data_IF_633968400045
#
_entry.id   IF_633968400045
#
_cell.length_a   1.000
_cell.length_b   1.000
_cell.length_c   1.000
_cell.angle_alpha   90.00
_cell.angle_beta   90.00
_cell.angle_gamma   90.00
#
_symmetry.space_group_name_H-M   'P 1'
#
loop_
_entity.id
_entity.type
_entity.pdbx_description
1 polymer ?
#
# COMPACT_ATOMS: atom_id res chain seq x y z
N UNK A 1 44.19 17.62 -41.15
CA UNK A 1 43.89 17.09 -39.95
C UNK A 1 42.38 16.95 -40.09
N UNK A 2 42.64 15.21 -39.99
CA UNK A 2 41.46 14.23 -39.77
C UNK A 2 40.84 14.09 -38.57
N UNK A 3 39.72 14.68 -38.64
CA UNK A 3 39.06 14.89 -36.92
C UNK A 3 38.32 13.05 -36.81
N UNK A 4 38.91 12.60 -35.94
CA UNK A 4 38.24 11.34 -35.82
C UNK A 4 37.04 11.28 -35.15
N UNK A 5 36.22 10.90 -35.16
CA UNK A 5 34.77 10.32 -35.33
C UNK A 5 34.71 9.64 -34.24
N UNK A 6 34.77 9.80 -32.82
CA UNK A 6 34.12 9.66 -31.36
C UNK A 6 33.16 9.58 -31.91
N UNK A 7 32.35 7.69 -31.97
CA UNK A 7 30.83 7.23 -31.30
C UNK A 7 30.66 6.99 -30.59
N UNK A 8 30.10 7.39 -29.28
CA UNK A 8 29.50 7.39 -28.23
C UNK A 8 28.61 5.81 -28.35
N UNK A 9 28.84 4.34 -28.10
CA UNK A 9 27.67 3.48 -27.93
C UNK A 9 27.25 3.44 -26.30
N UNK A 10 25.99 3.79 -26.23
CA UNK A 10 25.28 3.69 -24.71
C UNK A 10 24.70 2.26 -25.11
N UNK A 11 25.31 1.15 -24.09
CA UNK A 11 24.87 0.00 -23.51
C UNK A 11 23.53 -0.17 -23.14
N UNK A 12 22.57 -0.11 -23.95
CA UNK A 12 21.06 -0.65 -23.30
C UNK A 12 21.20 -2.02 -21.86
N UNK A 13 20.96 -0.61 -20.96
CA UNK A 13 20.82 -2.05 -19.56
C UNK A 13 19.16 -2.53 -19.60
N UNK A 14 19.30 -3.72 -19.95
CA UNK A 14 18.15 -4.57 -19.58
C UNK A 14 17.17 -4.28 -18.62
N UNK A 15 16.16 -3.70 -18.93
CA UNK A 15 15.11 -3.28 -17.62
C UNK A 15 15.05 -4.63 -16.83
N UNK A 16 15.20 -4.37 -15.58
CA UNK A 16 15.13 -4.77 -14.33
C UNK A 16 13.41 -5.44 -14.24
N UNK A 17 13.42 -6.38 -14.66
CA UNK A 17 11.68 -7.39 -14.19
C UNK A 17 11.33 -6.62 -13.03
N UNK A 18 10.61 -5.54 -12.17
CA UNK A 18 10.23 -5.05 -11.29
C UNK A 18 9.06 -6.22 -10.96
N UNK A 19 9.51 -7.02 -9.76
CA UNK A 19 8.47 -7.78 -9.05
C UNK A 19 7.77 -7.11 -8.49
N UNK A 20 6.67 -7.68 -8.70
CA UNK A 20 5.01 -7.15 -7.98
C UNK A 20 5.47 -7.37 -6.10
N UNK A 21 5.02 -5.53 -5.96
CA UNK A 21 5.04 -5.74 -4.23
C UNK A 21 4.27 -6.70 -3.80
N UNK A 22 4.52 -7.02 -2.53
CA UNK A 22 4.23 -7.74 -1.63
C UNK A 22 3.24 -7.10 -0.96
N UNK A 23 1.87 -7.50 -0.49
CA UNK A 23 0.71 -6.70 0.13
C UNK A 23 1.73 -6.15 1.31
N UNK A 24 1.44 -4.87 2.05
CA UNK A 24 2.51 -4.18 3.06
C UNK A 24 1.85 -4.91 4.82
N UNK A 25 0.55 -5.16 4.43
CA UNK A 25 0.06 -5.71 5.69
C UNK A 25 -0.80 -7.29 5.10
N UNK A 26 -1.37 -8.61 6.26
CA UNK A 26 -2.01 -9.47 5.83
C UNK A 26 -3.36 -9.36 6.91
N UNK A 27 -4.34 -9.59 6.71
CA UNK A 27 -5.07 -9.97 7.80
C UNK A 27 -5.50 -11.36 8.11
N UNK A 28 -5.87 -11.64 9.05
CA UNK A 28 -6.00 -13.27 9.51
C UNK A 28 -7.25 -13.22 9.35
N UNK A 29 -8.04 -14.74 8.83
CA UNK A 29 -9.65 -14.45 9.10
C UNK A 29 -10.81 -14.22 9.84
N UNK A 30 -10.44 -13.95 11.01
CA UNK A 30 -11.37 -13.66 12.02
C UNK A 30 -11.02 -12.22 12.16
N UNK A 31 -10.11 -11.21 11.52
CA UNK A 31 -9.92 -10.11 11.39
C UNK A 31 -10.80 -9.52 10.43
N UNK A 32 -10.76 -10.26 9.48
CA UNK A 32 -11.48 -10.00 8.37
C UNK A 32 -13.27 -10.12 8.71
N UNK A 33 -13.51 -11.05 9.17
CA UNK A 33 -14.81 -11.22 10.31
C UNK A 33 -15.15 -10.09 10.66
N UNK A 34 -14.34 -9.43 11.66
CA UNK A 34 -14.59 -8.55 12.21
C UNK A 34 -14.60 -7.14 11.69
N UNK A 35 -14.11 -7.20 10.79
CA UNK A 35 -14.08 -5.67 9.71
C UNK A 35 -15.50 -5.88 9.35
N UNK A 36 -15.76 -6.91 8.11
CA UNK A 36 -17.11 -7.21 7.76
C UNK A 36 -18.49 -6.61 8.86
N UNK A 37 -18.52 -7.16 9.90
CA UNK A 37 -19.25 -6.55 11.31
C UNK A 37 -18.99 -5.29 11.19
N UNK A 38 -18.39 -5.14 11.54
CA UNK A 38 -18.02 -3.24 11.88
C UNK A 38 -18.56 -2.54 10.85
N UNK A 39 -18.64 -2.63 9.62
CA UNK A 39 -18.98 -2.14 8.64
C UNK A 39 -20.03 -2.70 7.90
N UNK A 40 -20.70 -3.22 8.27
CA UNK A 40 -22.29 -3.87 8.51
C UNK A 40 -23.07 -2.62 8.71
N UNK A 41 -22.89 -2.03 9.64
CA UNK A 41 -23.55 -1.34 10.27
C UNK A 41 -22.91 0.22 10.12
N UNK A 42 -22.52 0.50 9.37
CA UNK A 42 -21.89 1.54 8.32
C UNK A 42 -21.61 1.10 7.05
N UNK A 43 -23.28 1.90 6.11
CA UNK A 43 -22.68 1.59 4.41
C UNK A 43 -21.88 2.29 3.63
N UNK A 44 -21.72 3.51 4.48
CA UNK A 44 -21.08 5.10 3.68
C UNK A 44 -19.84 4.53 3.63
N UNK A 45 -19.12 3.61 3.86
CA UNK A 45 -17.45 3.22 4.53
C UNK A 45 -17.19 2.70 3.22
N UNK A 46 -15.94 2.74 3.05
CA UNK A 46 -15.86 1.70 1.97
C UNK A 46 -14.23 1.00 2.58
N UNK A 47 -13.78 1.13 3.41
CA UNK A 47 -12.77 0.40 4.36
C UNK A 47 -12.72 0.93 5.57
N UNK A 48 -10.97 0.12 6.00
CA UNK A 48 -10.70 0.77 7.45
C UNK A 48 -9.36 1.08 7.14
N UNK A 49 -9.01 2.22 7.66
CA UNK A 49 -7.41 2.95 7.13
C UNK A 49 -6.71 2.54 8.99
N UNK A 50 -5.28 1.78 8.44
CA UNK A 50 -4.32 1.80 9.83
C UNK A 50 -3.30 3.11 9.59
N UNK A 51 -3.28 3.86 10.80
CA UNK A 51 -2.33 4.79 10.99
C UNK A 51 -1.35 4.23 12.22
N UNK A 52 -0.12 4.59 12.21
CA UNK A 52 0.46 4.58 13.36
C UNK A 52 0.80 6.05 13.88
N UNK A 53 0.38 6.02 15.34
CA UNK A 53 0.38 7.55 16.21
C UNK A 53 1.75 6.82 16.93
N UNK A 54 2.79 8.23 17.00
CA UNK A 54 3.96 8.25 18.14
C UNK A 54 3.75 8.55 19.06
N UNK A 55 3.95 8.06 20.60
CA UNK A 55 3.76 7.60 22.14
C UNK A 55 4.67 7.75 22.93
N UNK A 56 5.16 8.67 23.46
CA UNK A 56 6.25 8.92 24.29
C UNK A 56 7.62 8.38 23.82
N UNK A 57 8.54 7.67 24.26
CA UNK A 57 10.02 8.17 23.72
C UNK A 57 10.25 6.96 22.65
N UNK A 58 9.95 5.86 22.77
CA UNK A 58 9.82 4.79 21.65
C UNK A 58 8.44 3.55 21.39
N UNK A 59 7.39 4.63 21.88
CA UNK A 59 6.22 4.05 21.50
C UNK A 59 5.55 4.07 20.14
N UNK A 60 4.93 3.17 19.55
CA UNK A 60 4.15 3.71 18.55
C UNK A 60 2.76 3.11 18.89
N UNK A 61 1.60 3.53 18.55
CA UNK A 61 0.19 2.93 18.51
C UNK A 61 -0.64 3.26 17.38
N UNK A 62 -1.34 2.16 17.03
CA UNK A 62 -1.97 1.76 15.92
C UNK A 62 -3.47 2.38 16.18
N UNK A 63 -3.72 2.79 14.81
CA UNK A 63 -5.15 4.07 15.06
C UNK A 63 -5.87 3.05 13.48
N UNK A 64 -7.73 2.52 14.35
CA UNK A 64 -8.18 2.71 13.05
C UNK A 64 -9.15 3.39 12.85
N UNK A 65 -9.01 4.12 11.65
CA UNK A 65 -10.07 4.92 10.91
C UNK A 65 -10.83 4.48 10.44
N UNK A 66 -12.22 5.15 9.62
CA UNK A 66 -13.31 4.20 8.53
C UNK A 66 -12.71 5.63 7.58
N UNK A 67 -12.81 5.03 6.09
CA UNK A 67 -12.61 6.08 5.10
C UNK A 67 -13.59 5.73 3.86
N UNK A 68 -13.85 6.71 3.15
CA UNK A 68 -14.66 6.23 2.58
C UNK A 68 -13.97 6.21 0.72
N UNK A 69 -13.11 7.03 1.19
CA UNK A 69 -11.85 6.98 0.06
C UNK A 69 -10.86 7.10 0.05
N UNK A 70 -9.41 6.36 -1.33
CA UNK A 70 -8.04 6.32 -0.81
C UNK A 70 -7.72 7.96 -0.89
N UNK A 71 -6.62 7.70 -0.39
CA UNK A 71 -5.31 9.30 -0.33
C UNK A 71 -4.54 8.78 -1.73
N UNK A 72 -4.04 9.74 -1.74
CA UNK A 72 -2.71 9.62 -3.27
C UNK A 72 -1.67 8.74 -2.59
N UNK A 73 -1.50 9.09 -1.14
CA UNK A 73 -0.56 8.21 -0.52
C UNK A 73 -0.71 6.84 -0.22
N UNK A 74 -1.74 6.09 -0.06
CA UNK A 74 -2.53 5.28 0.47
C UNK A 74 -2.26 3.93 -0.12
N UNK A 75 -1.72 3.05 0.14
CA UNK A 75 -1.36 1.71 -0.13
C UNK A 75 -2.95 0.68 -0.02
N UNK A 76 -3.69 0.47 -0.91
CA UNK A 76 -4.60 -0.44 -0.83
C UNK A 76 -4.22 -1.94 -0.71
N UNK A 77 -4.87 -2.70 0.11
CA UNK A 77 -4.53 -4.08 0.17
C UNK A 77 -5.80 -4.49 0.21
N UNK A 78 -6.19 -5.11 -0.74
CA UNK A 78 -7.46 -6.20 -1.31
C UNK A 78 -7.05 -7.57 -0.67
N UNK A 79 -7.56 -8.05 0.34
CA UNK A 79 -8.05 -9.56 0.36
C UNK A 79 -9.28 -10.20 0.21
N UNK A 80 -9.25 -11.54 -0.37
CA UNK A 80 -10.92 -11.92 -0.59
C UNK A 80 -11.53 -11.17 -1.19
N UNK A 81 -11.24 -9.95 -1.91
CA UNK A 81 -12.15 -9.58 -2.95
C UNK A 81 -13.28 -8.74 -2.38
N UNK A 82 -12.95 -8.55 -0.94
CA UNK A 82 -14.43 -7.91 -0.51
C UNK A 82 -14.26 -7.33 0.80
N UNK A 83 -12.84 -6.67 0.89
CA UNK A 83 -12.28 -5.45 1.61
C UNK A 83 -11.21 -4.57 1.63
N UNK A 84 -11.30 -3.60 1.46
CA UNK A 84 -10.22 -2.63 1.37
C UNK A 84 -9.56 -2.19 2.51
N UNK A 85 -8.36 -2.60 3.01
CA UNK A 85 -7.93 -1.94 4.13
C UNK A 85 -6.61 -1.06 3.33
N UNK A 86 -6.46 0.26 4.01
CA UNK A 86 -6.05 1.09 3.51
C UNK A 86 -4.62 1.80 4.68
N UNK A 87 -3.48 1.71 4.10
CA UNK A 87 -2.64 1.93 5.06
C UNK A 87 -1.66 3.03 4.80
#
# INVERSE_FOLDING_TARGET
MSASLVRATVRAVSKRKLQPTRAALTLTPSAVNKIKQLLKDKPEHVGVKVGVRTRGCNGLSYTLEYTKTKGDSDEEVVQDELWNLVV
#
